data_IF_784040000112
#
_entry.id   IF_784040000112
#
_cell.length_a   1.000
_cell.length_b   1.000
_cell.length_c   1.000
_cell.angle_alpha   90.00
_cell.angle_beta   90.00
_cell.angle_gamma   90.00
#
_symmetry.space_group_name_H-M   'P 1'
#
loop_
_entity.id
_entity.type
_entity.pdbx_description
1 polymer ?
#
# COMPACT_ATOMS: atom_id res chain seq x y z
N UNK A 1 -0.50 5.46 32.06
CA UNK A 1 -0.39 5.81 30.39
C UNK A 1 -1.27 5.07 29.22
N UNK A 2 -1.46 5.60 28.19
CA UNK A 2 -2.09 4.66 26.96
C UNK A 2 -1.49 4.24 26.48
N UNK A 3 -1.23 3.41 26.44
CA UNK A 3 -0.61 2.42 24.78
C UNK A 3 -1.04 3.07 23.84
N UNK A 4 -0.08 4.18 23.06
CA UNK A 4 -0.04 4.63 21.75
C UNK A 4 -0.45 3.50 20.70
N UNK A 5 -1.42 4.24 20.13
CA UNK A 5 -1.90 2.63 18.93
C UNK A 5 -1.40 3.08 17.89
N UNK A 6 -1.36 2.19 17.26
CA UNK A 6 0.05 1.96 16.25
C UNK A 6 -1.00 1.23 14.68
N UNK A 7 -0.82 1.71 13.64
CA UNK A 7 -1.62 1.72 12.47
C UNK A 7 -1.19 1.50 11.64
N UNK A 8 -1.95 0.31 10.65
CA UNK A 8 -2.11 0.09 9.50
C UNK A 8 -2.67 0.38 8.58
N UNK A 9 -1.84 1.11 7.59
CA UNK A 9 -2.39 1.09 5.88
C UNK A 9 -2.30 0.31 5.16
N UNK A 10 -3.07 -0.35 4.62
CA UNK A 10 -3.18 -0.52 3.40
C UNK A 10 -3.31 -0.03 1.84
N UNK A 11 -3.19 0.12 0.89
CA UNK A 11 -3.59 0.61 -0.15
C UNK A 11 -3.43 -0.72 -1.22
N UNK A 12 -4.10 -0.24 -2.11
CA UNK A 12 -4.53 -1.43 -3.24
C UNK A 12 -3.07 -1.14 -3.97
N UNK A 13 -2.39 -1.91 -4.83
CA UNK A 13 -1.21 -2.15 -5.46
C UNK A 13 -1.45 -1.34 -7.10
N UNK A 14 -2.13 -0.76 -7.62
CA UNK A 14 -2.25 0.25 -8.63
C UNK A 14 -1.23 0.81 -9.27
N UNK A 15 -1.09 1.73 -8.19
CA UNK A 15 -0.89 3.24 -8.44
C UNK A 15 0.45 3.10 -6.73
N UNK A 16 1.17 4.37 -6.95
CA UNK A 16 2.21 4.88 -5.79
C UNK A 16 1.59 5.25 -4.75
N UNK A 17 2.57 6.04 -3.93
CA UNK A 17 1.78 6.94 -2.53
C UNK A 17 2.85 7.59 -2.70
N UNK A 18 2.19 9.54 -2.65
CA UNK A 18 1.32 9.53 -3.99
C UNK A 18 1.52 9.32 -4.93
N UNK A 19 0.26 9.36 -5.33
CA UNK A 19 0.19 8.71 -7.14
C UNK A 19 0.52 9.48 -7.88
N UNK A 20 1.25 8.89 -9.03
CA UNK A 20 1.90 10.13 -9.84
C UNK A 20 0.29 10.66 -11.23
N UNK A 21 -0.62 9.70 -11.32
CA UNK A 21 -1.77 10.23 -11.78
C UNK A 21 -3.77 9.83 -11.40
N UNK A 22 -4.19 9.11 -11.79
CA UNK A 22 -5.23 8.37 -11.37
C UNK A 22 -4.91 7.72 -10.00
N UNK A 23 -5.53 8.18 -8.81
CA UNK A 23 -5.10 7.17 -7.51
C UNK A 23 -5.97 7.94 -6.65
N UNK A 24 -7.30 8.00 -6.31
CA UNK A 24 -8.03 8.91 -5.32
C UNK A 24 -7.74 8.06 -4.21
N UNK A 25 -7.30 6.98 -3.79
CA UNK A 25 -7.50 6.39 -2.57
C UNK A 25 -6.50 6.23 -1.77
N UNK A 26 -5.17 6.39 -2.91
CA UNK A 26 -3.80 6.53 -2.57
C UNK A 26 -3.33 7.84 -2.15
N UNK A 27 -4.64 8.98 -2.82
CA UNK A 27 -4.30 10.50 -2.13
C UNK A 27 -4.75 10.30 -0.40
N UNK A 28 -6.32 9.57 -0.42
CA UNK A 28 -6.86 9.71 0.64
C UNK A 28 -6.04 9.15 2.01
N UNK A 29 -5.48 7.91 1.53
CA UNK A 29 -4.37 7.47 2.32
C UNK A 29 -3.30 8.42 3.13
N UNK A 30 -2.84 9.15 1.86
CA UNK A 30 -1.61 10.07 1.67
C UNK A 30 -1.58 11.13 2.67
N UNK A 31 -2.85 11.57 2.46
CA UNK A 31 -3.02 12.88 3.43
C UNK A 31 -3.69 11.90 5.27
N UNK A 32 -4.07 10.75 4.97
CA UNK A 32 -4.44 10.34 6.02
C UNK A 32 -2.93 9.63 7.22
N UNK A 33 -2.08 9.51 6.00
CA UNK A 33 -0.46 9.12 7.15
C UNK A 33 0.13 10.28 7.60
N UNK A 34 0.03 11.88 6.60
CA UNK A 34 0.25 12.52 7.29
C UNK A 34 -0.28 13.26 8.11
N UNK A 35 -1.52 13.08 8.29
CA UNK A 35 -2.58 13.71 9.70
C UNK A 35 -1.77 12.76 10.64
N UNK A 36 -2.10 11.56 10.57
CA UNK A 36 -1.77 10.55 11.94
C UNK A 36 -0.31 10.52 12.26
N UNK A 37 0.69 10.57 11.22
CA UNK A 37 1.68 10.75 11.83
C UNK A 37 2.34 12.36 12.68
N UNK A 38 1.69 13.26 12.27
CA UNK A 38 1.76 14.91 12.86
C UNK A 38 0.70 14.65 14.17
N UNK A 39 0.07 13.95 14.23
CA UNK A 39 -0.29 14.02 15.62
C UNK A 39 0.37 12.23 16.62
N UNK A 40 1.49 12.38 16.19
CA UNK A 40 2.45 11.22 16.72
C UNK A 40 1.76 9.78 16.91
N UNK A 41 1.45 9.42 15.74
CA UNK A 41 0.98 7.48 15.99
C UNK A 41 2.07 7.23 14.74
N UNK A 42 2.25 6.14 15.21
CA UNK A 42 2.97 5.16 14.57
C UNK A 42 2.60 4.78 13.17
N UNK A 43 3.03 5.05 12.09
CA UNK A 43 1.57 4.69 11.01
C UNK A 43 2.87 3.58 10.04
N UNK A 44 2.34 2.57 9.40
CA UNK A 44 3.21 1.64 8.56
C UNK A 44 2.27 1.82 7.37
N UNK A 45 2.95 1.86 6.35
CA UNK A 45 1.98 1.82 4.98
C UNK A 45 2.25 0.80 4.10
N UNK A 46 1.34 -0.52 4.18
CA UNK A 46 1.84 -1.29 2.59
C UNK A 46 1.14 -0.96 1.64
N UNK A 47 1.65 -0.79 0.44
CA UNK A 47 2.07 -0.13 -0.78
C UNK A 47 2.96 -1.23 -1.87
N UNK A 48 2.79 -0.66 -3.19
CA UNK A 48 3.44 -0.93 -4.80
C UNK A 48 4.26 0.25 -4.55
N UNK A 49 5.33 -0.07 -5.98
CA UNK A 49 6.41 0.95 -6.48
C UNK A 49 6.50 1.48 -5.15
N UNK A 50 6.98 2.71 -5.67
CA UNK A 50 7.59 3.68 -4.90
C UNK A 50 7.06 5.01 -3.34
N UNK A 51 7.31 5.00 -2.81
CA UNK A 51 7.14 5.48 -1.37
C UNK A 51 7.80 6.90 -1.43
N UNK A 52 6.63 8.36 -1.11
CA UNK A 52 7.09 9.30 -0.63
C UNK A 52 6.36 9.91 0.99
N UNK A 53 6.41 9.73 1.83
CA UNK A 53 5.67 10.23 2.92
C UNK A 53 6.40 9.87 4.63
N UNK A 54 5.34 10.29 5.20
CA UNK A 54 5.95 10.25 6.71
C UNK A 54 6.12 8.82 7.85
N UNK A 55 5.32 8.13 6.62
CA UNK A 55 4.98 6.73 7.36
C UNK A 55 6.36 5.14 7.26
N UNK A 56 6.45 4.20 8.05
CA UNK A 56 6.98 3.35 8.02
C UNK A 56 6.57 2.60 6.47
N UNK A 57 7.64 2.62 5.15
CA UNK A 57 7.10 1.82 4.10
C UNK A 57 7.04 -0.05 4.02
N UNK A 58 6.29 -0.57 3.73
CA UNK A 58 6.30 -1.69 3.84
C UNK A 58 5.89 -2.21 1.92
N UNK A 59 7.06 -2.17 1.04
CA UNK A 59 6.84 -2.48 -0.17
C UNK A 59 6.54 -4.22 -0.64
N UNK A 60 5.32 -3.80 -1.39
CA UNK A 60 4.94 -5.58 -1.22
C UNK A 60 5.31 -5.56 -2.48
N UNK A 61 4.75 -5.25 -3.25
CA UNK A 61 5.86 -5.19 -5.10
C UNK A 61 6.18 -4.18 -5.19
N UNK A 62 7.60 -4.79 -6.10
CA UNK A 62 8.31 -3.71 -6.34
C UNK A 62 7.63 -2.35 -7.83
N UNK A 63 6.94 -3.13 -8.51
CA UNK A 63 6.29 -2.58 -9.43
C UNK A 63 4.67 -2.23 -8.92
N UNK A 64 3.95 -1.28 -9.34
CA UNK A 64 2.53 -1.03 -9.03
C UNK A 64 1.88 -1.89 -10.48
N UNK A 65 0.57 -2.31 -10.34
CA UNK A 65 0.14 -3.09 -11.49
C UNK A 65 -0.27 -2.15 -12.82
N UNK A 66 -0.11 -1.43 -12.41
CA UNK A 66 -0.03 -0.44 -13.89
C UNK A 66 1.30 0.38 -14.52
N UNK A 67 2.35 -0.30 -13.62
CA UNK A 67 3.35 -0.13 -14.29
C UNK A 67 3.98 -1.40 -15.13
N UNK A 68 3.29 -2.06 -14.97
CA UNK A 68 3.30 -3.40 -15.66
C UNK A 68 2.46 -3.93 -16.82
N UNK A 69 3.66 -3.73 -18.05
CA UNK A 69 3.17 -3.67 -18.93
C UNK A 69 2.91 -5.31 -19.60
N UNK A 70 1.89 -5.30 -20.11
CA UNK A 70 0.95 -6.61 -20.19
C UNK A 70 0.50 -6.06 -21.72
N UNK A 71 0.53 -7.23 -22.73
CA UNK A 71 -0.09 -7.38 -24.11
C UNK A 71 -1.24 -7.85 -24.03
N UNK A 72 -1.67 -6.40 -24.36
CA UNK A 72 -3.38 -6.43 -24.43
C UNK A 72 -4.20 -7.07 -25.08
N UNK A 73 -3.17 -7.93 -26.24
CA UNK A 73 -3.99 -8.76 -27.08
C UNK A 73 -4.30 -10.18 -26.56
N UNK A 74 -3.76 -10.75 -25.46
CA UNK A 74 -3.52 -11.79 -24.55
C UNK A 74 -3.67 -11.25 -23.11
N UNK A 75 -4.41 -10.04 -22.42
CA UNK A 75 -4.53 -10.31 -21.74
C UNK A 75 -5.89 -10.45 -21.45
N UNK A 76 -6.37 -11.68 -20.47
CA UNK A 76 -7.55 -11.44 -19.50
C UNK A 76 -8.29 -10.55 -18.82
N UNK A 77 -8.59 -10.12 -19.04
CA UNK A 77 -9.42 -8.63 -17.84
C UNK A 77 -9.75 -8.60 -16.60
N UNK A 78 -9.32 -10.01 -16.04
CA UNK A 78 -9.25 -10.10 -14.45
C UNK A 78 -8.26 -10.55 -14.10
N UNK A 79 -6.67 -10.48 -15.06
CA UNK A 79 -5.28 -10.57 -14.57
C UNK A 79 -5.16 -9.38 -13.27
N UNK A 80 -5.08 -7.80 -13.56
CA UNK A 80 -5.48 -7.22 -12.20
C UNK A 80 -5.50 -7.57 -10.96
N UNK A 81 -7.36 -8.46 -10.94
CA UNK A 81 -8.07 -8.20 -9.84
C UNK A 81 -7.01 -9.45 -9.54
N UNK A 82 -6.49 -10.67 -10.05
CA UNK A 82 -5.71 -11.63 -9.33
C UNK A 82 -4.29 -11.42 -8.94
N UNK A 83 -3.45 -9.99 -9.79
CA UNK A 83 -2.72 -9.52 -9.04
C UNK A 83 -3.13 -9.12 -7.67
N UNK A 84 -3.86 -8.32 -7.50
CA UNK A 84 -4.35 -7.65 -6.48
C UNK A 84 -4.46 -8.15 -5.16
N UNK A 85 -5.46 -9.87 -5.46
CA UNK A 85 -5.36 -11.15 -4.27
C UNK A 85 -4.10 -11.59 -4.42
N UNK A 86 -2.99 -11.38 -5.09
CA UNK A 86 -1.73 -12.13 -4.59
C UNK A 86 -1.05 -11.16 -3.64
N UNK A 87 -1.02 -9.97 -4.58
CA UNK A 87 -0.88 -8.62 -3.00
C UNK A 87 -1.03 -9.01 -1.94
N UNK A 88 -2.86 -8.91 -1.76
CA UNK A 88 -3.50 -8.46 -0.43
C UNK A 88 -2.61 -9.98 0.12
N UNK A 89 -2.78 -10.90 -0.42
CA UNK A 89 -2.30 -12.21 0.15
C UNK A 89 -0.58 -12.09 0.64
N UNK A 90 0.11 -11.36 0.31
CA UNK A 90 1.74 -10.73 0.62
C UNK A 90 1.34 -9.83 1.51
N UNK A 91 0.54 -9.16 1.85
CA UNK A 91 0.20 -7.80 2.76
C UNK A 91 0.05 -8.93 4.10
N UNK A 92 -1.02 -9.71 4.12
CA UNK A 92 -1.48 -10.37 4.89
C UNK A 92 -0.30 -11.52 5.28
N UNK A 93 0.11 -12.21 4.59
CA UNK A 93 1.71 -12.29 5.16
C UNK A 93 3.03 -11.73 6.22
N UNK A 94 2.62 -10.61 5.49
CA UNK A 94 3.60 -9.80 6.15
C UNK A 94 3.16 -9.12 7.69
N UNK A 95 2.13 -9.32 7.51
CA UNK A 95 1.20 -9.46 8.75
C UNK A 95 1.34 -9.85 10.13
N UNK A 96 1.05 -11.36 9.41
CA UNK A 96 1.46 -12.12 10.79
C UNK A 96 2.81 -12.73 10.94
N UNK A 97 3.75 -12.27 10.20
CA UNK A 97 4.99 -12.22 10.12
C UNK A 97 5.64 -11.67 11.03
N UNK A 98 4.42 -10.05 11.19
CA UNK A 98 5.33 -8.99 12.02
C UNK A 98 4.37 -8.29 13.25
N UNK A 99 3.71 -9.67 14.06
CA UNK A 99 2.76 -9.90 14.95
C UNK A 99 2.92 -8.53 16.01
N UNK A 100 2.72 -7.67 16.01
CA UNK A 100 2.32 -6.70 17.33
C UNK A 100 3.20 -5.58 16.78
N UNK A 101 4.22 -5.82 15.54
CA UNK A 101 4.74 -4.55 15.09
C UNK A 101 3.71 -3.24 15.20
N UNK A 102 2.97 -3.44 14.26
CA UNK A 102 1.84 -2.89 13.79
C UNK A 102 0.53 -2.47 14.95
#
# INVERSE_FOLDING_TARGET
MTKKLKIAIIVPPFTTVPPLGQGGTERVAYEMIEGFTKKGYKVTLFGAGKYKGSAKFIQIFKKTITERKFDTAYLEASRPLRLESAYIARVMREIIKKEGEF
#
